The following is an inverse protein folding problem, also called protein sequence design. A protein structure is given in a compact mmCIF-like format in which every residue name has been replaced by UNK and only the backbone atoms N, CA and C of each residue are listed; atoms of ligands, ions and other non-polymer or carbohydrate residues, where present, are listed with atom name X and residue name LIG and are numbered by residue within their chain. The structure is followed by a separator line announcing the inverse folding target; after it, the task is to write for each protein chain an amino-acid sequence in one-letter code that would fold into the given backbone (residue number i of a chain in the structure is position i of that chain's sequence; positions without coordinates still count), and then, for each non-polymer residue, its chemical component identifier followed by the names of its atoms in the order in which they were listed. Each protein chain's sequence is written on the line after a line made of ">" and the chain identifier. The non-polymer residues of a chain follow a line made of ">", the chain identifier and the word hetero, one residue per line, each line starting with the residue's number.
data_IF_253876167038
#
_entry.id   IF_253876167038
#
_cell.length_a   1.000
_cell.length_b   1.000
_cell.length_c   1.000
_cell.angle_alpha   90.00
_cell.angle_beta   90.00
_cell.angle_gamma   90.00
#
_symmetry.space_group_name_H-M   'P 1'
#
loop_
_entity.id
_entity.type
_entity.pdbx_description
1 polymer ?
#
# COMPACT_ATOMS: atom_id res chain seq x y z
N UNK A 1 -2.65 -5.65 38.98
CA UNK A 1 -3.23 -4.08 38.43
C UNK A 1 -4.61 -4.07 38.52
N UNK A 2 -5.07 -4.33 37.04
CA UNK A 2 -6.13 -4.50 36.76
C UNK A 2 -7.39 -4.77 38.16
N UNK A 3 -7.36 -5.49 38.80
CA UNK A 3 -8.28 -6.20 39.82
C UNK A 3 -8.31 -5.19 40.96
N UNK A 4 -6.98 -4.77 41.38
CA UNK A 4 -7.11 -3.54 42.35
C UNK A 4 -7.85 -2.35 41.88
N UNK A 5 -7.57 -2.01 40.67
CA UNK A 5 -8.85 -0.73 40.56
C UNK A 5 -9.99 -0.79 40.67
N UNK A 6 -10.33 -2.12 39.83
CA UNK A 6 -11.66 -2.55 40.15
C UNK A 6 -12.60 -2.48 41.43
N UNK A 7 -11.73 -2.96 42.35
CA UNK A 7 -12.14 -2.89 43.73
C UNK A 7 -11.76 -1.53 44.16
N UNK A 8 -11.02 -0.95 44.25
CA UNK A 8 -11.03 0.55 44.31
C UNK A 8 -11.54 1.57 43.83
N UNK A 9 -12.73 1.27 42.55
CA UNK A 9 -13.70 1.58 42.11
C UNK A 9 -15.17 1.37 42.77
N UNK A 10 -15.09 0.23 43.29
CA UNK A 10 -16.56 -0.18 44.04
C UNK A 10 -16.30 0.45 45.50
N UNK A 11 -15.29 0.97 45.77
CA UNK A 11 -14.89 1.04 47.65
C UNK A 11 -15.77 2.19 47.54
N UNK A 12 -14.76 3.27 46.27
CA UNK A 12 -15.01 4.68 45.98
C UNK A 12 -16.41 5.18 46.00
N UNK A 13 -17.53 4.83 45.01
CA UNK A 13 -18.76 4.67 44.51
C UNK A 13 -19.69 3.70 45.99
N UNK A 14 -19.27 3.30 46.92
CA UNK A 14 -20.18 2.92 47.70
C UNK A 14 -20.17 4.16 48.88
N UNK A 15 -18.73 4.57 48.93
CA UNK A 15 -18.10 5.98 49.69
C UNK A 15 -19.14 7.15 48.94
N UNK A 16 -19.00 7.53 48.02
CA UNK A 16 -20.03 8.16 47.37
C UNK A 16 -21.13 8.36 47.62
N UNK A 17 -21.95 7.07 47.81
CA UNK A 17 -23.22 6.64 47.38
C UNK A 17 -23.76 6.99 48.83
N UNK A 18 -22.48 6.55 49.97
CA UNK A 18 -23.20 6.66 51.66
C UNK A 18 -23.12 8.17 51.57
N UNK A 19 -21.68 9.14 51.55
CA UNK A 19 -21.91 10.38 51.63
C UNK A 19 -23.21 11.13 51.10
N UNK A 20 -23.65 10.79 49.84
CA UNK A 20 -25.01 11.54 48.97
C UNK A 20 -26.01 11.30 50.26
N UNK A 21 -26.22 9.87 50.61
CA UNK A 21 -27.26 9.46 51.36
C UNK A 21 -27.46 10.39 52.88
N UNK A 22 -26.41 10.32 53.22
CA UNK A 22 -25.83 11.13 54.87
C UNK A 22 -25.83 12.40 55.16
N UNK A 23 -25.53 12.95 53.92
CA UNK A 23 -25.12 14.80 54.00
C UNK A 23 -26.37 15.51 53.19
N UNK A 24 -26.83 14.80 51.92
CA UNK A 24 -27.73 15.45 51.05
C UNK A 24 -29.02 15.52 51.70
N UNK A 25 -29.91 16.44 51.87
CA UNK A 25 -31.25 16.68 52.43
C UNK A 25 -32.18 16.05 51.59
N UNK A 26 -33.37 15.51 51.13
CA UNK A 26 -33.96 14.93 50.81
C UNK A 26 -34.45 15.96 49.50
N UNK A 27 -34.48 16.91 49.79
CA UNK A 27 -35.15 17.30 48.68
C UNK A 27 -33.90 17.87 47.49
N UNK A 28 -32.60 17.78 47.64
CA UNK A 28 -31.91 17.73 46.94
C UNK A 28 -31.52 16.17 45.75
N UNK A 29 -31.73 15.24 46.96
CA UNK A 29 -31.49 13.75 46.09
C UNK A 29 -32.22 13.75 44.42
N UNK A 30 -33.65 14.06 44.41
CA UNK A 30 -34.09 14.03 43.22
C UNK A 30 -33.60 14.96 41.50
N UNK A 31 -32.99 16.19 42.28
CA UNK A 31 -31.65 17.09 41.68
C UNK A 31 -30.77 16.19 40.95
N UNK A 32 -30.05 15.50 42.03
CA UNK A 32 -28.87 14.77 41.59
C UNK A 32 -28.99 13.90 41.09
N UNK A 33 -30.08 12.87 41.41
CA UNK A 33 -30.32 11.64 40.78
C UNK A 33 -30.60 11.85 38.70
N UNK A 34 -31.38 13.14 38.97
CA UNK A 34 -31.48 13.96 37.40
C UNK A 34 -29.93 14.25 36.83
N UNK A 35 -28.89 14.73 37.32
CA UNK A 35 -28.15 14.86 37.16
C UNK A 35 -27.43 13.89 36.98
N UNK A 36 -26.85 13.01 37.33
CA UNK A 36 -26.39 11.47 37.24
C UNK A 36 -27.16 10.73 35.75
N UNK A 37 -28.48 10.75 35.67
CA UNK A 37 -28.90 10.06 34.74
C UNK A 37 -28.51 11.30 33.47
N UNK A 38 -28.48 12.67 33.34
CA UNK A 38 -27.69 13.22 32.45
C UNK A 38 -26.18 12.93 31.89
N UNK A 39 -25.38 12.86 33.24
CA UNK A 39 -24.35 12.50 32.89
C UNK A 39 -23.82 10.70 32.40
N UNK A 40 -25.06 10.30 32.70
CA UNK A 40 -25.00 8.62 32.15
C UNK A 40 -25.14 8.86 30.65
N UNK A 41 -26.35 9.47 30.41
CA UNK A 41 -26.20 9.74 28.70
C UNK A 41 -24.98 9.98 27.98
N UNK A 42 -24.74 11.23 28.40
CA UNK A 42 -23.46 11.88 27.85
C UNK A 42 -22.22 11.34 27.91
N UNK A 43 -21.98 10.39 28.85
CA UNK A 43 -20.93 8.75 28.61
C UNK A 43 -21.13 8.47 27.69
N UNK A 44 -22.51 7.67 27.84
CA UNK A 44 -22.59 6.89 27.27
C UNK A 44 -22.85 6.89 25.46
N UNK A 45 -23.54 8.28 25.30
CA UNK A 45 -22.81 8.70 23.90
C UNK A 45 -21.67 8.90 23.62
N UNK A 46 -20.97 9.80 24.00
CA UNK A 46 -19.57 9.74 23.44
C UNK A 46 -18.71 8.36 23.45
N UNK A 47 -19.11 7.72 24.46
CA UNK A 47 -18.32 6.56 24.10
C UNK A 47 -18.43 5.80 23.30
N UNK A 48 -19.71 5.46 22.51
CA UNK A 48 -20.64 5.27 21.25
C UNK A 48 -19.83 6.10 20.00
N UNK A 49 -19.90 7.19 19.89
CA UNK A 49 -19.78 7.91 19.13
C UNK A 49 -18.10 7.46 19.16
N UNK A 50 -17.40 7.56 20.17
CA UNK A 50 -15.69 6.98 19.84
C UNK A 50 -15.52 5.81 18.92
N UNK A 51 -16.26 4.86 19.45
CA UNK A 51 -16.08 3.74 18.72
C UNK A 51 -16.41 3.88 17.18
N UNK A 52 -18.16 4.34 16.94
CA UNK A 52 -18.56 4.39 15.54
C UNK A 52 -17.68 5.31 14.74
N UNK A 53 -17.21 6.13 15.06
CA UNK A 53 -15.85 7.05 14.55
C UNK A 53 -14.89 6.27 14.00
N UNK A 54 -14.15 5.51 14.68
CA UNK A 54 -13.14 4.85 14.58
C UNK A 54 -13.40 3.57 13.40
N UNK A 55 -14.85 2.65 13.41
CA UNK A 55 -15.76 2.23 12.81
C UNK A 55 -15.62 2.78 11.09
N UNK A 56 -16.53 4.27 11.37
CA UNK A 56 -16.51 4.83 9.91
C UNK A 56 -15.30 5.17 9.59
N UNK A 57 -14.25 5.33 9.70
CA UNK A 57 -12.58 6.19 9.50
C UNK A 57 -12.16 4.26 8.58
N UNK A 58 -12.47 3.38 9.44
CA UNK A 58 -11.54 2.12 8.95
C UNK A 58 -12.38 1.57 7.86
N UNK A 59 -13.26 1.77 7.35
CA UNK A 59 -14.22 1.56 5.90
C UNK A 59 -13.98 2.62 5.20
N UNK A 60 -13.86 3.56 5.29
CA UNK A 60 -13.63 4.89 4.41
C UNK A 60 -12.00 4.77 3.75
N UNK A 61 -11.21 4.04 4.65
CA UNK A 61 -9.76 3.74 4.68
C UNK A 61 -9.75 2.75 3.68
N UNK A 62 -10.57 1.69 4.00
CA UNK A 62 -10.11 0.71 3.18
C UNK A 62 -10.71 0.60 1.76
N UNK A 63 -11.63 1.07 1.61
CA UNK A 63 -12.59 1.36 0.21
C UNK A 63 -11.42 2.86 -0.59
N UNK A 64 -10.45 3.75 -0.01
CA UNK A 64 -9.69 4.00 -0.99
C UNK A 64 -8.68 3.79 -0.90
N UNK A 65 -8.08 3.13 0.08
CA UNK A 65 -6.89 1.84 -0.19
C UNK A 65 -7.11 0.90 -1.19
N UNK A 66 -8.07 0.19 -1.32
CA UNK A 66 -8.42 -0.72 -2.03
C UNK A 66 -8.09 0.24 -3.56
N UNK A 67 -8.98 0.97 -3.98
CA UNK A 67 -9.19 1.88 -5.45
C UNK A 67 -7.35 2.43 -5.53
N UNK A 68 -6.80 2.74 -4.89
CA UNK A 68 -5.15 3.44 -5.22
C UNK A 68 -4.71 2.38 -4.91
N UNK A 69 -4.41 1.24 -5.14
CA UNK A 69 -3.46 -0.08 -4.52
C UNK A 69 -3.30 -0.31 -5.93
N UNK A 70 -5.04 -0.71 -6.84
CA UNK A 70 -5.51 -1.10 -7.72
C UNK A 70 -4.42 -0.73 -8.72
N UNK A 71 -4.54 1.25 -8.75
CA UNK A 71 -3.94 2.18 -9.45
C UNK A 71 -2.52 2.17 -9.29
N UNK A 72 -1.57 1.94 -8.15
CA UNK A 72 -0.55 1.68 -8.11
C UNK A 72 0.05 0.47 -8.56
N UNK A 73 -0.66 -0.86 -8.69
CA UNK A 73 -0.19 -2.28 -9.22
C UNK A 73 -0.06 -1.69 -10.91
N UNK A 74 -1.30 -1.43 -11.68
CA UNK A 74 -1.08 -0.39 -12.88
C UNK A 74 0.03 0.04 -13.16
N UNK A 75 0.46 1.20 -12.35
CA UNK A 75 1.72 1.73 -12.82
C UNK A 75 3.07 0.99 -12.26
N UNK A 76 2.66 -0.29 -11.51
CA UNK A 76 4.03 -1.05 -11.47
C UNK A 76 4.08 -1.67 -12.40
N UNK A 77 3.02 -2.36 -13.01
CA UNK A 77 3.07 -3.58 -14.07
C UNK A 77 3.48 -2.77 -15.51
N UNK A 78 3.52 -1.16 -15.58
CA UNK A 78 3.66 -0.22 -16.24
C UNK A 78 5.63 -0.21 -16.68
N UNK A 79 5.38 -0.17 -15.14
CA UNK A 79 7.38 0.39 -14.85
C UNK A 79 7.51 -0.86 -15.60
N UNK A 80 7.60 -2.02 -14.93
CA UNK A 80 8.16 -3.56 -14.96
C UNK A 80 8.30 -3.77 -16.87
N UNK A 81 7.04 -3.32 -17.31
CA UNK A 81 7.07 -3.31 -18.68
C UNK A 81 8.13 -2.42 -19.67
N UNK A 82 8.03 -1.32 -19.04
CA UNK A 82 9.21 -0.21 -19.47
C UNK A 82 10.67 -0.79 -19.02
N UNK A 83 11.11 -1.27 -17.81
CA UNK A 83 12.30 -1.75 -17.83
C UNK A 83 12.27 -2.98 -18.06
N UNK A 84 11.41 -3.90 -18.91
CA UNK A 84 11.52 -5.24 -19.67
C UNK A 84 12.25 -4.76 -20.93
N UNK A 85 11.64 -3.93 -21.81
CA UNK A 85 11.73 -3.50 -22.84
C UNK A 85 13.21 -2.52 -23.31
N UNK A 86 13.01 -1.31 -22.01
CA UNK A 86 14.30 -0.59 -22.42
C UNK A 86 15.73 -0.88 -21.02
N UNK A 87 15.75 -1.64 -20.27
CA UNK A 87 16.18 -1.93 -19.20
C UNK A 87 16.11 -0.64 -17.91
N UNK A 88 15.57 0.34 -18.03
CA UNK A 88 15.24 1.27 -16.90
C UNK A 88 14.18 1.50 -16.84
N UNK A 89 13.59 2.30 -15.58
CA UNK A 89 12.51 2.85 -15.53
C UNK A 89 12.38 4.11 -15.58
N UNK A 90 11.02 4.74 -16.19
CA UNK A 90 10.62 5.76 -16.30
C UNK A 90 10.38 6.88 -15.38
N UNK A 91 10.95 8.02 -15.45
CA UNK A 91 10.58 8.69 -14.06
C UNK A 91 9.84 10.23 -14.75
N UNK A 92 9.43 10.11 -16.04
CA UNK A 92 8.47 10.75 -16.55
C UNK A 92 6.80 10.11 -17.34
N UNK A 93 5.79 10.38 -16.56
CA UNK A 93 4.08 10.35 -16.62
C UNK A 93 3.91 9.84 -18.53
N UNK A 94 4.57 11.33 -19.06
CA UNK A 94 3.39 11.44 -20.39
C UNK A 94 4.57 10.67 -21.18
N UNK A 95 5.73 10.17 -20.65
CA UNK A 95 6.86 9.40 -21.70
C UNK A 95 6.39 8.16 -21.21
N UNK A 96 6.11 7.27 -19.73
CA UNK A 96 5.75 5.95 -19.90
C UNK A 96 4.18 5.90 -20.46
N UNK A 97 3.09 6.95 -20.69
CA UNK A 97 1.94 6.60 -21.24
C UNK A 97 2.29 6.29 -22.62
N UNK A 98 2.94 6.98 -23.43
CA UNK A 98 3.33 6.99 -24.94
C UNK A 98 4.25 5.62 -24.58
N UNK A 99 4.82 5.22 -24.13
CA UNK A 99 5.68 3.83 -24.16
C UNK A 99 4.41 2.64 -23.94
N UNK A 100 3.48 2.74 -23.28
CA UNK A 100 2.23 1.48 -23.05
C UNK A 100 1.49 1.90 -24.54
N UNK A 101 1.64 2.77 -25.05
CA UNK A 101 0.41 3.11 -26.54
C UNK A 101 1.65 2.57 -27.78
N UNK A 102 2.33 2.55 -27.69
CA UNK A 102 3.20 2.77 -28.95
C UNK A 102 5.09 1.40 -28.75
N UNK A 103 5.16 0.74 -27.69
CA UNK A 103 6.02 -0.45 -27.66
C UNK A 103 5.31 -1.47 -27.49
N UNK A 104 6.20 -2.13 -28.12
CA UNK A 104 5.54 -3.94 -27.98
C UNK A 104 6.49 -4.82 -27.26
N UNK A 105 6.53 -5.95 -26.44
CA UNK A 105 7.10 -7.20 -25.98
C UNK A 105 7.59 -7.86 -27.36
N UNK A 106 9.09 -8.30 -26.82
CA UNK A 106 9.59 -9.44 -27.85
C UNK A 106 9.15 -10.97 -27.54
N UNK A 107 8.48 -12.05 -28.08
CA UNK A 107 8.42 -12.87 -27.82
C UNK A 107 9.50 -13.68 -28.04
N UNK A 108 10.19 -14.28 -27.25
CA UNK A 108 11.34 -15.06 -27.61
C UNK A 108 11.17 -16.47 -27.12
N UNK A 109 12.01 -17.46 -27.89
CA UNK A 109 11.58 -18.96 -27.41
C UNK A 109 13.36 -19.19 -27.23
N UNK A 110 13.52 -19.57 -25.84
CA UNK A 110 15.06 -20.15 -25.40
C UNK A 110 15.09 -21.94 -25.80
N UNK A 111 15.66 -22.46 -26.73
CA UNK A 111 16.37 -23.62 -26.71
C UNK A 111 17.72 -23.77 -26.61
N UNK A 112 18.71 -24.88 -25.86
CA UNK A 112 19.54 -25.44 -25.51
C UNK A 112 19.84 -25.70 -26.98
N UNK A 113 20.70 -25.85 -27.13
CA UNK A 113 21.56 -26.69 -28.45
C UNK A 113 22.82 -26.88 -28.32
N UNK A 114 23.68 -28.05 -28.73
CA UNK A 114 24.99 -28.47 -29.03
C UNK A 114 25.49 -28.14 -29.89
N UNK A 115 26.86 -27.25 -30.32
CA UNK A 115 27.68 -27.50 -31.29
C UNK A 115 28.81 -27.70 -31.23
N UNK A 116 29.86 -27.48 -32.41
CA UNK A 116 31.25 -28.12 -32.19
C UNK A 116 31.86 -27.17 -31.58
N UNK A 117 32.44 -27.08 -30.55
CA UNK A 117 34.07 -26.08 -29.96
C UNK A 117 34.77 -26.16 -30.60
N UNK A 118 34.82 -25.59 -32.44
CA UNK A 118 36.22 -25.73 -33.15
C UNK A 118 37.32 -25.93 -32.17
N UNK A 119 37.70 -24.68 -30.98
CA UNK A 119 38.72 -24.26 -30.70
C UNK A 119 39.75 -25.32 -30.03
N UNK A 120 38.43 -26.27 -29.10
CA UNK A 120 38.75 -27.46 -28.43
C UNK A 120 38.95 -28.83 -29.30
N UNK A 121 37.97 -28.90 -30.35
CA UNK A 121 38.45 -29.88 -31.77
C UNK A 121 39.94 -29.89 -32.30
N UNK A 122 40.24 -28.66 -32.27
CA UNK A 122 41.61 -28.25 -33.09
C UNK A 122 42.94 -29.12 -32.25
N UNK A 123 42.43 -28.55 -30.16
CA UNK A 123 43.13 -28.65 -29.53
C UNK A 123 43.76 -30.17 -29.16
N UNK A 124 42.19 -30.84 -29.09
CA UNK A 124 42.04 -32.20 -29.02
C UNK A 124 42.29 -32.90 -29.66
N UNK A 125 42.20 -32.60 -30.82
CA UNK A 125 41.78 -33.67 -32.38
C UNK A 125 40.82 -34.65 -32.04
N UNK A 126 39.99 -34.26 -31.33
CA UNK A 126 38.44 -34.92 -31.28
C UNK A 126 37.44 -33.85 -31.40
N UNK A 127 36.41 -34.33 -31.77
CA UNK A 127 35.15 -33.30 -32.20
C UNK A 127 34.44 -33.62 -30.44
N UNK A 128 34.53 -31.82 -30.00
CA UNK A 128 34.33 -31.80 -29.06
C UNK A 128 33.08 -30.47 -28.71
N UNK A 129 32.30 -30.86 -28.39
CA UNK A 129 30.83 -30.25 -28.34
C UNK A 129 31.22 -29.01 -27.09
N UNK A 130 30.04 -27.99 -27.58
CA UNK A 130 29.70 -27.19 -26.52
C UNK A 130 28.16 -26.72 -26.34
N UNK A 131 27.78 -26.78 -25.26
CA UNK A 131 25.94 -25.88 -24.66
C UNK A 131 25.70 -24.66 -25.36
N UNK A 132 25.46 -24.36 -26.13
CA UNK A 132 24.93 -22.95 -26.36
C UNK A 132 23.08 -22.81 -25.92
N UNK A 133 22.76 -21.19 -25.70
CA UNK A 133 21.12 -21.24 -25.79
C UNK A 133 21.19 -20.34 -27.24
N UNK A 134 20.30 -21.03 -28.04
CA UNK A 134 19.85 -19.99 -28.93
C UNK A 134 18.11 -19.49 -28.60
N UNK A 135 18.30 -18.11 -28.95
CA UNK A 135 16.84 -16.83 -28.46
C UNK A 135 16.73 -17.00 -29.89
N UNK A 136 14.89 -17.89 -30.30
CA UNK A 136 14.70 -17.38 -31.37
C UNK A 136 13.60 -16.00 -31.11
N UNK A 137 12.89 -15.49 -31.93
CA UNK A 137 11.96 -14.24 -31.12
C UNK A 137 10.72 -14.91 -32.42
N UNK A 138 9.98 -15.17 -31.71
CA UNK A 138 8.77 -15.61 -32.13
C UNK A 138 7.68 -14.43 -32.57
N UNK A 139 7.76 -13.53 -32.26
CA UNK A 139 6.63 -12.27 -32.84
C UNK A 139 6.58 -11.52 -31.59
N UNK A 140 5.55 -10.19 -31.96
CA UNK A 140 5.97 -8.98 -30.81
C UNK A 140 4.16 -8.69 -30.62
N UNK A 141 4.07 -8.46 -29.22
CA UNK A 141 2.75 -8.23 -28.51
C UNK A 141 3.07 -6.62 -28.23
N UNK A 142 1.87 -5.76 -28.72
CA UNK A 142 1.67 -4.64 -28.02
C UNK A 142 1.94 -4.73 -26.70
N UNK A 143 2.43 -3.62 -25.71
CA UNK A 143 2.37 -3.47 -24.30
C UNK A 143 1.10 -2.96 -23.65
N UNK A 144 0.13 -2.34 -24.57
CA UNK A 144 -1.25 -1.85 -24.74
C UNK A 144 -2.14 -2.65 -24.50
N UNK A 145 -2.24 -3.68 -25.35
CA UNK A 145 -2.69 -5.11 -25.34
C UNK A 145 -2.53 -5.94 -23.84
N UNK A 146 -1.39 -6.37 -23.89
CA UNK A 146 -0.38 -7.04 -22.83
C UNK A 146 -1.58 -6.68 -21.52
N UNK A 147 -1.55 -5.21 -21.33
CA UNK A 147 -1.36 -5.20 -19.96
C UNK A 147 -2.65 -4.72 -19.56
N UNK A 148 -3.15 -3.68 -20.35
CA UNK A 148 -4.81 -2.79 -20.14
C UNK A 148 -5.91 -3.76 -21.42
N UNK A 149 -5.38 -4.06 -22.43
CA UNK A 149 -6.55 -4.37 -23.52
C UNK A 149 -6.79 -3.39 -24.39
N UNK A 150 -8.32 -3.31 -24.04
CA UNK A 150 -8.98 -2.33 -24.60
C UNK A 150 -9.81 -1.35 -23.49
N UNK A 151 -8.95 -1.40 -21.91
CA UNK A 151 -8.87 -0.01 -21.38
C UNK A 151 -8.06 0.94 -21.60
N UNK A 152 -8.64 2.57 -21.19
CA UNK A 152 -7.79 3.27 -20.77
C UNK A 152 -7.55 4.02 -19.55
N UNK A 153 -7.58 2.85 -18.59
CA UNK A 153 -7.35 4.11 -17.31
C UNK A 153 -5.98 3.96 -17.41
N UNK A 154 -4.81 3.61 -18.32
CA UNK A 154 -3.49 4.35 -18.00
C UNK A 154 -2.97 6.03 -18.51
N UNK A 155 -4.17 6.32 -19.22
CA UNK A 155 -4.21 7.90 -19.38
C UNK A 155 -4.32 8.42 -18.37
N UNK A 156 -5.23 7.99 -17.38
CA UNK A 156 -5.09 8.68 -15.95
C UNK A 156 -4.58 8.43 -14.83
N UNK A 157 -3.69 7.12 -14.85
CA UNK A 157 -3.12 6.32 -13.80
C UNK A 157 -2.41 7.02 -13.02
N UNK A 158 -1.68 8.05 -13.52
CA UNK A 158 -0.60 9.47 -12.74
C UNK A 158 -1.57 9.84 -12.03
N UNK A 159 -2.69 10.53 -11.87
CA UNK A 159 -3.74 11.06 -10.78
C UNK A 159 -4.35 10.00 -9.70
N UNK A 160 -4.11 10.59 -8.63
CA UNK A 160 -4.94 9.88 -7.24
C UNK A 160 -6.44 9.70 -7.81
N UNK A 161 -6.83 8.38 -7.98
CA UNK A 161 -8.44 8.18 -7.94
C UNK A 161 -8.90 8.60 -6.88
N UNK A 162 -8.35 9.05 -5.60
CA UNK A 162 -9.25 9.41 -3.93
C UNK A 162 -9.03 10.25 -3.62
N UNK A 163 -9.23 10.87 -2.47
CA UNK A 163 -9.37 11.67 -1.82
C UNK A 163 -8.85 13.23 -2.47
N UNK A 164 -8.11 13.96 -1.88
CA UNK A 164 -7.95 15.56 -2.13
C UNK A 164 -7.80 15.63 -4.07
N UNK A 165 -8.62 16.38 -4.24
CA UNK A 165 -8.90 16.52 -6.19
C UNK A 165 -7.33 17.20 -6.41
N UNK A 166 -6.82 16.86 -7.88
CA UNK A 166 -6.27 17.43 -8.36
C UNK A 166 -4.55 16.91 -8.13
N UNK A 167 -4.84 15.53 -7.22
CA UNK A 167 -3.41 15.30 -6.74
C UNK A 167 -2.49 14.40 -8.15
N UNK A 168 -1.76 14.11 -7.88
CA UNK A 168 -1.04 12.97 -8.87
C UNK A 168 0.54 12.27 -7.80
N UNK A 169 0.53 11.15 -8.01
CA UNK A 169 1.55 10.27 -7.46
C UNK A 169 2.66 10.59 -7.38
N UNK A 170 3.75 10.62 -6.72
CA UNK A 170 4.98 11.05 -6.75
C UNK A 170 5.71 9.79 -7.71
N UNK A 171 6.45 10.20 -8.25
CA UNK A 171 7.30 9.11 -9.08
C UNK A 171 8.90 9.48 -9.13
N UNK A 172 9.02 8.51 -8.69
CA UNK A 172 10.82 8.42 -8.47
C UNK A 172 11.95 7.40 -8.78
N UNK A 173 12.67 7.64 -9.59
CA UNK A 173 13.37 6.57 -10.08
C UNK A 173 15.36 6.49 -10.09
N UNK A 174 15.58 5.35 -9.69
CA UNK A 174 17.25 6.12 -9.18
C UNK A 174 17.66 4.38 -9.32
N UNK A 175 18.83 4.42 -8.64
CA UNK A 175 19.76 3.12 -8.67
C UNK A 175 20.26 2.80 -7.72
N UNK A 176 19.98 1.25 -7.49
CA UNK A 176 20.34 1.15 -6.25
C UNK A 176 21.69 0.30 -6.47
N UNK A 177 23.19 0.34 -5.99
CA UNK A 177 24.53 -0.19 -6.09
C UNK A 177 24.31 -1.49 -5.37
N UNK A 178 24.38 -2.60 -5.87
CA UNK A 178 24.61 -4.32 -5.48
C UNK A 178 25.52 -5.16 -6.45
N UNK A 179 26.41 -5.59 -5.04
CA UNK A 179 27.16 -6.76 -5.68
C UNK A 179 27.97 -6.19 -6.94
N UNK A 180 28.17 -4.12 -7.03
CA UNK A 180 28.89 -4.04 -7.61
C UNK A 180 28.08 -3.43 -9.29
N UNK A 181 26.76 -3.59 -9.04
CA UNK A 181 26.23 -3.24 -10.07
C UNK A 181 25.23 -2.40 -9.75
N UNK A 182 24.91 -1.43 -10.63
CA UNK A 182 24.03 -0.19 -10.46
C UNK A 182 22.46 -0.83 -10.89
N UNK A 183 21.58 -1.20 -10.12
CA UNK A 183 20.13 -2.05 -10.26
C UNK A 183 19.33 -0.78 -10.94
N UNK A 184 18.44 -0.51 -11.46
CA UNK A 184 17.59 0.32 -11.30
C UNK A 184 16.44 0.30 -10.69
N UNK A 185 15.52 1.32 -9.73
CA UNK A 185 14.43 1.14 -9.50
C UNK A 185 13.92 2.23 -9.17
N UNK A 186 12.33 2.41 -8.69
CA UNK A 186 12.08 3.29 -8.75
C UNK A 186 10.62 3.19 -7.38
N UNK A 187 10.34 4.50 -7.16
CA UNK A 187 9.03 4.37 -5.90
C UNK A 187 8.16 5.25 -6.46
N UNK A 188 6.54 4.92 -6.32
CA UNK A 188 5.78 5.33 -6.75
C UNK A 188 4.71 5.82 -5.45
N UNK A 189 4.64 6.84 -5.27
CA UNK A 189 3.55 6.92 -3.25
C UNK A 189 3.09 8.18 -3.53
N UNK A 190 2.01 8.35 -2.54
CA UNK A 190 1.26 8.98 -2.23
C UNK A 190 0.60 8.96 -0.54
N UNK A 191 0.83 10.30 -0.32
CA UNK A 191 0.41 10.38 1.06
C UNK A 191 -0.82 10.09 2.07
N UNK A 192 -0.91 9.45 2.87
CA UNK A 192 -1.92 9.19 3.52
C UNK A 192 -3.07 10.47 3.90
N UNK A 193 -2.52 11.79 3.90
CA UNK A 193 -3.10 12.61 4.65
C UNK A 193 -3.73 12.89 3.83
N UNK A 194 -3.05 12.90 1.95
CA UNK A 194 -3.95 13.31 1.10
C UNK A 194 -5.20 12.70 0.59
N UNK A 195 -4.84 11.14 1.04
CA UNK A 195 -5.97 10.51 0.99
C UNK A 195 -7.14 10.21 1.49
N UNK A 196 -6.54 11.13 2.81
CA UNK A 196 -8.20 10.72 4.33
C UNK A 196 -8.00 12.64 4.65
N UNK A 197 -7.92 13.18 3.76
CA UNK A 197 -7.96 14.76 4.24
C UNK A 197 -8.75 15.11 5.09
N UNK A 198 -10.10 14.25 4.50
CA UNK A 198 -11.39 14.82 4.99
C UNK A 198 -11.93 14.44 6.43
N UNK A 199 -11.06 13.26 6.78
CA UNK A 199 -11.12 12.63 7.89
C UNK A 199 -10.76 12.81 9.23
N UNK A 200 -11.42 12.67 10.37
CA UNK A 200 -10.53 12.70 11.79
C UNK A 200 -8.21 13.40 11.87
N UNK A 201 -8.43 13.93 12.23
CA UNK A 201 -6.82 14.26 12.27
C UNK A 201 -6.39 13.38 13.00
N UNK A 202 -6.81 13.03 13.88
CA UNK A 202 -5.84 12.26 15.30
C UNK A 202 -6.25 10.79 14.67
N UNK A 203 -6.84 9.87 14.02
CA UNK A 203 -6.93 9.15 13.24
C UNK A 203 -6.42 8.80 12.21
N UNK A 204 -6.27 10.12 11.40
CA UNK A 204 -5.08 10.18 10.46
C UNK A 204 -3.67 10.00 10.88
N UNK A 205 -3.45 10.79 11.85
CA UNK A 205 -1.86 10.49 12.58
C UNK A 205 -1.76 9.59 13.48
N UNK A 206 -2.83 8.74 13.57
CA UNK A 206 -2.41 7.25 14.06
C UNK A 206 -2.04 6.41 13.03
N UNK A 207 -2.99 6.59 11.81
CA UNK A 207 -2.82 5.40 10.47
C UNK A 207 -1.07 6.16 10.45
N UNK A 208 -1.06 6.76 9.77
CA UNK A 208 0.57 7.57 9.43
C UNK A 208 1.60 6.75 10.37
N UNK A 209 1.69 6.45 11.90
CA UNK A 209 2.18 6.00 12.52
C UNK A 209 2.25 4.33 12.89
N UNK A 210 1.50 3.40 12.21
CA UNK A 210 1.05 2.08 12.10
C UNK A 210 2.20 1.23 11.63
N UNK A 211 2.54 0.04 12.15
CA UNK A 211 3.82 -0.54 11.76
C UNK A 211 3.05 -2.02 12.47
N UNK A 212 2.48 -3.00 11.26
CA UNK A 212 1.20 -3.55 11.50
C UNK A 212 1.74 -4.82 10.23
N UNK A 213 1.62 -6.25 10.19
CA UNK A 213 1.47 -7.01 9.50
C UNK A 213 -0.48 -6.85 8.49
N UNK A 214 -0.56 -6.28 9.04
CA UNK A 214 -2.01 -6.41 8.88
C UNK A 214 -2.39 -4.76 8.19
N UNK A 215 -1.53 -3.75 8.35
CA UNK A 215 -1.56 -2.62 7.90
C UNK A 215 -0.82 -2.25 7.25
N UNK A 216 -1.02 -0.86 6.33
CA UNK A 216 -0.06 -0.50 5.48
C UNK A 216 0.70 0.25 6.36
N UNK A 217 2.05 0.08 6.06
CA UNK A 217 3.15 0.63 7.29
C UNK A 217 3.57 2.17 6.85
N UNK A 218 3.25 3.00 7.54
CA UNK A 218 4.23 4.28 7.52
C UNK A 218 3.08 5.71 6.90
N UNK A 219 3.44 6.55 6.49
CA UNK A 219 3.00 7.40 6.42
C UNK A 219 2.55 8.07 5.11
N UNK A 220 2.87 6.44 4.19
CA UNK A 220 2.80 6.82 2.50
C UNK A 220 1.97 5.74 2.11
N UNK A 221 1.38 5.31 1.06
CA UNK A 221 1.01 4.12 0.18
C UNK A 221 2.13 4.31 -0.52
N UNK A 222 2.54 3.45 -0.99
CA UNK A 222 4.08 3.13 -2.27
C UNK A 222 4.06 1.75 -2.67
N UNK A 223 4.36 1.99 -4.27
CA UNK A 223 4.70 0.74 -4.90
C UNK A 223 6.54 1.10 -4.90
N UNK A 224 7.22 0.15 -5.34
CA UNK A 224 9.13 0.06 -5.13
C UNK A 224 9.26 0.67 -4.15
N UNK A 225 10.83 0.89 -4.20
CA UNK A 225 11.51 1.33 -3.04
C UNK A 225 12.71 1.74 -4.02
N UNK A 226 13.33 3.15 -3.28
CA UNK A 226 14.36 3.92 -3.99
C UNK A 226 15.56 3.25 -3.41
N UNK A 227 15.39 2.93 -1.74
CA UNK A 227 16.51 2.33 -1.28
C UNK A 227 17.17 0.57 -1.15
N UNK A 228 16.20 0.37 -2.04
CA UNK A 228 16.18 -1.54 -1.95
C UNK A 228 15.44 -1.91 -3.86
N UNK A 229 16.11 -2.96 -3.50
CA UNK A 229 15.56 -3.69 -5.51
C UNK A 229 14.50 -4.21 -4.75
N UNK A 230 13.58 -3.80 -4.86
CA UNK A 230 11.95 -3.84 -4.64
C UNK A 230 11.09 -3.55 -5.18
N UNK A 231 10.29 -4.38 -6.12
CA UNK A 231 9.04 -3.78 -6.66
C UNK A 231 7.55 -3.68 -6.04
N UNK A 232 7.60 -4.50 -5.17
CA UNK A 232 6.00 -4.86 -4.09
C UNK A 232 5.76 -3.09 -3.52
N UNK A 233 4.42 -3.53 -3.13
CA UNK A 233 3.96 -2.58 -2.37
C UNK A 233 3.91 -2.44 -1.00
N UNK A 234 4.21 -1.63 0.02
CA UNK A 234 3.41 -1.57 1.37
C UNK A 234 2.96 -1.46 1.66
N UNK A 235 1.81 -2.58 1.63
CA UNK A 235 0.29 -2.87 2.13
C UNK A 235 0.39 -4.52 2.63
N UNK A 236 -0.29 -5.04 2.62
CA UNK A 236 -0.35 -6.30 3.40
C UNK A 236 -1.22 -7.20 2.24
N UNK A 237 -0.78 -8.57 2.19
CA UNK A 237 -1.70 -9.03 0.96
C UNK A 237 -3.60 -9.04 0.88
N UNK A 238 -3.90 -9.06 2.23
CA UNK A 238 -5.61 -8.74 2.21
C UNK A 238 -6.40 -7.79 1.43
N UNK A 239 -5.34 -6.61 0.88
CA UNK A 239 -5.43 -5.08 0.05
C UNK A 239 -5.05 -6.05 -1.42
N UNK A 240 -4.38 -7.14 -1.59
CA UNK A 240 -3.92 -7.37 -3.10
C UNK A 240 -5.04 -9.20 -3.31
N UNK A 241 -5.70 -8.94 -4.54
CA UNK A 241 -6.66 -9.92 -4.71
C UNK A 241 -5.67 -11.29 -5.73
N UNK A 242 -4.61 -10.98 -4.97
CA UNK A 242 -3.07 -12.12 -5.57
C UNK A 242 -3.47 -13.07 -4.99
N UNK A 243 -3.80 -14.58 -5.42
CA UNK A 243 -4.03 -15.75 -4.31
C UNK A 243 -2.82 -16.28 -4.91
#
# INVERSE_FOLDING_TARGET
>A
MAIFSIIAVIILTILIVWLIDNYIPKKFKSAILVGLWAIIILLTYMTFMSIYGEIQFNQEKEKRYKVVIENLKDIRDSQLAHKTVTGKFQNNWDSLVKFIENEKFTITQRRDSTIIDKILTKRYGVDTTKDIVIIDTLGFVPVLDSLFGVDTRYKTMMNVPVGKADQKFKLETGYVPQNGLNIPVFEVSVTKELLLYDQDKNLINKEKEVMSVEGVNGPTLKVGSMDEVNTNGNWPKNYSNEQ
#
